data_IF_923409392167
#
_entry.id   IF_923409392167
#
_cell.length_a   1.000
_cell.length_b   1.000
_cell.length_c   1.000
_cell.angle_alpha   90.00
_cell.angle_beta   90.00
_cell.angle_gamma   90.00
#
_symmetry.space_group_name_H-M   'P 1'
#
loop_
_entity.id
_entity.type
_entity.pdbx_description
1 polymer ?
#
# COMPACT_ATOMS: atom_id res chain seq x y z
N UNK A 1 -23.20 -19.26 -6.63
CA UNK A 1 -22.33 -18.53 -5.69
C UNK A 1 -22.11 -19.16 -4.28
N UNK A 2 -22.46 -20.99 -3.97
CA UNK A 2 -22.12 -21.66 -2.95
C UNK A 2 -20.66 -22.32 -2.79
N UNK A 3 -20.15 -22.75 -4.21
CA UNK A 3 -19.11 -23.17 -4.51
C UNK A 3 -17.54 -22.27 -4.82
N UNK A 4 -17.59 -20.73 -4.71
CA UNK A 4 -16.66 -19.82 -4.97
C UNK A 4 -16.24 -19.73 -3.36
N UNK A 5 -16.98 -19.79 -2.28
CA UNK A 5 -16.43 -19.82 -1.54
C UNK A 5 -16.21 -20.40 -0.49
N UNK A 6 -16.30 -21.61 -0.89
CA UNK A 6 -15.68 -23.43 -0.15
C UNK A 6 -14.12 -22.88 0.55
N UNK A 7 -12.95 -22.29 -0.02
CA UNK A 7 -11.82 -22.22 0.47
C UNK A 7 -11.55 -20.97 0.86
N UNK A 8 -11.21 -20.12 1.96
CA UNK A 8 -10.93 -19.08 2.45
C UNK A 8 -9.39 -18.79 1.74
N UNK A 9 -8.99 -20.11 2.01
CA UNK A 9 -7.37 -19.95 2.19
C UNK A 9 -6.50 -19.50 0.79
N UNK A 10 -7.50 -20.10 -0.68
CA UNK A 10 -7.31 -19.82 -1.78
C UNK A 10 -7.08 -18.32 -2.31
N UNK A 11 -8.20 -17.93 -1.99
CA UNK A 11 -8.32 -16.28 -1.82
C UNK A 11 -7.21 -15.58 -0.63
N UNK A 12 -6.74 -15.82 0.01
CA UNK A 12 -5.57 -15.48 0.82
C UNK A 12 -5.04 -15.07 0.01
N UNK A 13 -4.34 -16.08 -0.69
CA UNK A 13 -2.80 -16.88 -1.97
C UNK A 13 -3.44 -15.58 -2.91
N UNK A 14 -4.58 -15.83 -3.63
CA UNK A 14 -5.10 -15.13 -4.85
C UNK A 14 -4.17 -13.48 -4.22
N UNK A 15 -5.14 -12.87 -3.81
CA UNK A 15 -4.99 -11.39 -2.64
C UNK A 15 -3.62 -11.40 -2.45
N UNK A 16 -2.62 -12.11 -1.90
CA UNK A 16 -1.09 -11.98 -1.10
C UNK A 16 -0.32 -11.67 -2.76
N UNK A 17 -0.54 -12.61 -3.56
CA UNK A 17 -0.12 -12.77 -4.59
C UNK A 17 0.00 -11.39 -5.46
N UNK A 18 -1.48 -10.89 -5.86
CA UNK A 18 -1.97 -9.43 -6.20
C UNK A 18 -1.49 -8.46 -5.71
N UNK A 19 -1.33 -8.51 -4.51
CA UNK A 19 -0.68 -7.56 -3.45
C UNK A 19 0.82 -7.48 -3.26
N UNK A 20 1.58 -8.06 -3.43
CA UNK A 20 3.42 -8.33 -3.71
C UNK A 20 3.19 -8.16 -5.27
N UNK A 21 2.68 -8.14 -6.04
CA UNK A 21 3.05 -8.05 -7.28
C UNK A 21 2.48 -6.50 -7.91
N UNK A 22 1.57 -5.75 -7.56
CA UNK A 22 1.20 -4.14 -7.13
C UNK A 22 2.11 -3.25 -6.84
N UNK A 23 2.61 -4.41 -5.73
CA UNK A 23 3.74 -3.66 -4.62
C UNK A 23 5.11 -3.45 -5.54
N UNK A 24 5.81 -4.58 -6.13
CA UNK A 24 6.82 -4.52 -7.29
C UNK A 24 6.58 -3.40 -8.43
N UNK A 25 5.71 -3.32 -8.86
CA UNK A 25 5.21 -2.69 -10.00
C UNK A 25 4.97 -1.04 -9.19
N UNK A 26 4.38 -0.75 -8.18
CA UNK A 26 4.81 0.69 -7.57
C UNK A 26 5.68 0.58 -7.30
N UNK A 27 6.30 -0.18 -6.22
CA UNK A 27 8.52 0.25 -6.21
C UNK A 27 9.16 0.41 -7.88
N UNK A 28 8.94 0.08 -8.95
CA UNK A 28 9.42 0.52 -9.88
C UNK A 28 8.89 1.81 -10.74
N UNK A 29 7.77 2.29 -10.54
CA UNK A 29 6.94 3.40 -10.81
C UNK A 29 8.33 4.74 -9.33
N UNK A 30 8.03 4.33 -8.40
CA UNK A 30 8.78 4.97 -7.61
C UNK A 30 10.12 5.50 -7.83
N UNK A 31 10.99 4.98 -8.59
CA UNK A 31 12.08 4.89 -8.90
C UNK A 31 12.22 6.45 -9.89
N UNK A 32 10.96 6.59 -10.32
CA UNK A 32 10.67 7.90 -11.54
C UNK A 32 10.53 9.21 -10.44
N UNK A 33 10.11 8.88 -9.28
CA UNK A 33 9.88 10.09 -8.47
C UNK A 33 10.87 11.02 -7.61
N UNK A 34 10.80 12.17 -8.79
CA UNK A 34 12.23 13.31 -8.92
C UNK A 34 11.40 14.56 -8.75
N UNK A 35 11.89 15.77 -7.93
CA UNK A 35 11.19 16.82 -8.26
C UNK A 35 12.47 17.98 -8.20
N UNK A 36 11.94 19.12 -8.61
CA UNK A 36 13.06 19.74 -9.37
C UNK A 36 13.16 21.02 -7.65
N UNK A 37 14.10 20.99 -7.12
CA UNK A 37 14.81 22.10 -6.18
C UNK A 37 15.38 23.58 -6.45
N UNK A 38 14.68 24.62 -5.79
CA UNK A 38 15.69 25.22 -6.86
C UNK A 38 17.21 25.80 -6.15
N UNK A 39 17.53 25.12 -5.28
CA UNK A 39 18.61 25.22 -4.82
C UNK A 39 19.72 23.84 -4.70
N UNK A 40 19.18 22.79 -5.17
CA UNK A 40 19.38 21.47 -5.07
C UNK A 40 19.77 20.80 -6.47
N UNK A 41 18.96 21.18 -7.05
CA UNK A 41 18.63 19.92 -8.92
C UNK A 41 17.95 19.06 -8.25
N UNK A 42 17.60 17.96 -8.96
CA UNK A 42 16.65 16.90 -8.46
C UNK A 42 17.10 16.22 -7.61
N UNK A 43 15.94 16.58 -6.57
CA UNK A 43 15.47 15.35 -5.63
C UNK A 43 14.39 14.32 -5.24
N UNK A 44 14.88 13.55 -4.58
CA UNK A 44 13.99 12.30 -5.02
C UNK A 44 12.77 12.37 -3.56
N UNK A 45 11.59 12.31 -4.23
CA UNK A 45 10.71 12.42 -3.20
C UNK A 45 9.55 11.14 -3.17
N UNK A 46 8.89 10.81 -2.02
CA UNK A 46 8.07 9.74 -2.07
C UNK A 46 6.49 10.22 -2.03
N UNK A 47 6.14 9.21 -2.00
CA UNK A 47 4.69 8.91 -2.52
C UNK A 47 3.96 9.82 -0.78
N UNK A 48 4.51 9.44 -0.11
CA UNK A 48 4.19 9.97 1.46
C UNK A 48 4.51 11.14 1.50
N UNK A 49 4.92 11.75 0.83
CA UNK A 49 5.16 13.05 0.94
C UNK A 49 4.05 13.82 0.12
N UNK A 50 3.36 13.15 -0.54
CA UNK A 50 2.27 13.54 -1.13
C UNK A 50 1.08 13.24 -0.29
N UNK A 51 1.00 12.29 0.48
CA UNK A 51 0.38 11.50 1.07
C UNK A 51 -0.15 12.26 2.51
N UNK A 52 1.25 12.89 3.46
CA UNK A 52 1.22 13.67 4.40
C UNK A 52 2.11 15.11 3.91
N UNK A 53 1.46 16.06 2.87
CA UNK A 53 1.79 17.30 3.16
C UNK A 53 1.76 18.48 4.67
N UNK A 54 2.42 18.81 4.75
CA UNK A 54 2.56 19.94 6.09
C UNK A 54 1.62 20.99 5.89
N UNK A 55 1.05 21.27 4.40
CA UNK A 55 0.33 22.45 4.03
C UNK A 55 -0.75 22.18 2.58
N UNK A 56 -1.55 23.01 2.27
CA UNK A 56 -2.06 22.86 0.70
C UNK A 56 -1.09 23.22 -0.06
N UNK A 57 -0.31 24.14 -0.04
CA UNK A 57 0.44 24.97 -0.70
C UNK A 57 1.63 24.14 -1.06
N UNK A 58 2.12 23.51 0.24
CA UNK A 58 3.05 22.58 -0.32
C UNK A 58 3.06 21.49 -0.85
N UNK A 59 1.70 20.79 -1.18
CA UNK A 59 1.00 19.82 -1.81
C UNK A 59 1.39 20.10 -3.24
N UNK A 60 0.18 21.49 -3.43
CA UNK A 60 0.74 22.07 -4.85
C UNK A 60 2.29 22.24 -5.56
N UNK A 61 3.00 22.84 -4.90
CA UNK A 61 4.48 22.93 -4.63
C UNK A 61 5.13 21.59 -5.33
N UNK A 62 4.91 20.98 -4.49
CA UNK A 62 5.31 19.10 -5.10
C UNK A 62 4.84 19.04 -6.29
N UNK A 63 3.77 19.14 -6.42
CA UNK A 63 3.32 18.43 -7.96
C UNK A 63 3.52 19.59 -9.40
N UNK A 64 3.57 20.82 -8.69
CA UNK A 64 3.99 21.73 -9.99
C UNK A 64 5.74 21.80 -10.12
N UNK A 65 6.40 21.61 -8.96
CA UNK A 65 8.00 21.42 -9.23
C UNK A 65 8.26 19.60 -10.05
N UNK A 66 7.34 18.94 -10.33
CA UNK A 66 7.26 17.70 -10.46
C UNK A 66 7.69 17.60 -12.33
N UNK A 67 8.69 16.84 -13.23
CA UNK A 67 8.89 16.91 -14.35
C UNK A 67 7.41 15.87 -14.45
N UNK A 68 7.08 15.92 -16.07
CA UNK A 68 6.36 15.44 -17.07
C UNK A 68 6.54 13.75 -16.82
N UNK A 69 7.45 13.69 -16.95
CA UNK A 69 8.10 12.08 -16.37
C UNK A 69 7.33 11.66 -14.77
N UNK A 70 7.96 12.25 -13.69
CA UNK A 70 7.63 11.60 -12.91
C UNK A 70 6.29 12.52 -12.66
N UNK A 71 5.29 13.07 -13.12
CA UNK A 71 4.24 13.05 -13.02
C UNK A 71 3.31 12.14 -13.76
N UNK A 72 4.03 11.75 -14.78
CA UNK A 72 3.52 10.77 -15.33
C UNK A 72 3.73 9.44 -14.50
N UNK A 73 4.58 9.11 -13.97
CA UNK A 73 4.75 8.06 -13.07
C UNK A 73 3.90 8.00 -11.68
N UNK A 74 3.84 8.96 -11.16
CA UNK A 74 3.05 9.30 -9.90
C UNK A 74 1.43 8.69 -10.27
N UNK A 75 0.88 9.66 -11.55
CA UNK A 75 -0.42 9.14 -12.06
C UNK A 75 -0.58 7.54 -11.86
N UNK A 76 0.15 6.55 -12.79
CA UNK A 76 0.38 5.70 -13.09
C UNK A 76 0.32 5.07 -11.60
N UNK A 77 1.37 5.41 -10.31
CA UNK A 77 1.21 4.70 -9.45
C UNK A 77 -0.01 4.86 -8.68
N UNK A 78 -0.63 5.95 -8.65
CA UNK A 78 -2.00 6.16 -7.91
C UNK A 78 -3.09 5.60 -8.92
N UNK A 79 -2.81 5.21 -9.78
CA UNK A 79 -4.21 4.23 -10.89
C UNK A 79 -3.33 2.23 -10.15
N UNK A 80 -2.19 1.72 -10.01
CA UNK A 80 -1.83 1.05 -9.68
C UNK A 80 -2.49 0.33 -8.30
N UNK A 81 -2.34 1.69 -7.47
CA UNK A 81 -2.59 1.63 -6.14
C UNK A 81 -4.33 1.20 -5.83
N UNK A 82 -5.09 1.82 -6.95
CA UNK A 82 -6.29 1.38 -6.91
C UNK A 82 -6.45 -0.27 -6.80
N UNK A 83 -5.66 -0.62 -7.40
CA UNK A 83 -5.60 -2.54 -7.48
C UNK A 83 -4.91 -3.14 -6.18
N UNK A 84 -3.74 -2.48 -5.83
CA UNK A 84 -3.18 -2.84 -4.65
C UNK A 84 -3.90 -2.62 -3.32
N UNK A 85 -5.08 -1.58 -3.23
CA UNK A 85 -6.02 -1.56 -2.21
C UNK A 85 -7.08 -2.55 -2.52
N UNK A 86 -7.52 -2.94 -3.37
CA UNK A 86 -8.46 -4.03 -3.87
C UNK A 86 -8.00 -5.26 -3.50
N UNK A 87 -6.87 -5.71 -3.48
CA UNK A 87 -5.92 -6.87 -2.92
C UNK A 87 -5.99 -6.78 -1.01
N UNK A 88 -5.30 -5.41 -0.49
CA UNK A 88 -4.69 -5.06 0.65
C UNK A 88 -5.53 -5.64 1.80
N UNK A 89 -6.92 -4.56 1.41
CA UNK A 89 -7.95 -4.82 2.55
C UNK A 89 -8.95 -5.67 2.57
N UNK A 90 -9.27 -6.82 1.75
CA UNK A 90 -9.58 -7.64 1.95
C UNK A 90 -8.85 -8.65 2.34
N UNK A 91 -7.77 -8.66 1.97
CA UNK A 91 -6.57 -9.48 2.48
C UNK A 91 -6.83 -9.45 4.31
N UNK A 92 -6.68 -8.12 4.45
CA UNK A 92 -6.71 -7.40 6.38
C UNK A 92 -8.18 -8.56 6.34
N UNK A 93 -9.13 -7.92 5.81
CA UNK A 93 -10.40 -8.25 6.26
C UNK A 93 -10.46 -9.94 6.50
N UNK A 94 -10.42 -10.69 4.91
CA UNK A 94 -10.17 -11.90 5.58
C UNK A 94 -9.36 -12.83 6.67
N UNK A 95 -8.60 -12.53 6.92
CA UNK A 95 -7.69 -12.61 8.10
C UNK A 95 -8.04 -12.36 9.47
N UNK A 96 -8.87 -11.65 9.28
CA UNK A 96 -9.78 -11.13 10.71
C UNK A 96 -11.11 -11.85 10.47
N UNK A 97 -11.92 -12.19 9.54
CA UNK A 97 -12.93 -12.90 9.58
C UNK A 97 -12.41 -14.76 10.07
N UNK A 98 -11.66 -14.98 9.21
CA UNK A 98 -10.66 -16.52 9.67
C UNK A 98 -10.41 -16.70 10.86
N UNK A 99 -9.71 -15.72 11.45
CA UNK A 99 -9.35 -15.79 12.86
C UNK A 99 -10.49 -15.63 14.21
N UNK A 100 -11.16 -14.73 13.71
CA UNK A 100 -12.64 -14.60 14.42
C UNK A 100 -13.19 -15.56 14.66
N UNK A 101 -13.29 -16.35 13.55
CA UNK A 101 -14.33 -17.88 13.71
C UNK A 101 -13.74 -18.69 14.68
N UNK A 102 -12.26 -18.78 15.24
CA UNK A 102 -11.45 -19.55 15.83
C UNK A 102 -11.84 -19.01 17.55
N UNK A 103 -12.32 -17.68 17.77
CA UNK A 103 -12.15 -17.37 19.17
C UNK A 103 -13.29 -17.49 20.10
N UNK A 104 -14.65 -18.27 19.35
CA UNK A 104 -15.75 -17.83 19.55
C UNK A 104 -16.44 -16.61 20.17
N UNK A 105 -17.18 -16.06 21.59
CA UNK A 105 -17.35 -15.03 21.05
C UNK A 105 -15.79 -13.60 20.56
N UNK A 106 -14.96 -13.51 20.62
CA UNK A 106 -14.15 -12.86 19.89
C UNK A 106 -14.39 -12.53 18.62
N UNK A 107 -15.47 -13.36 17.29
CA UNK A 107 -15.82 -13.16 16.78
C UNK A 107 -16.26 -12.25 16.18
N UNK A 108 -17.09 -11.40 16.99
CA UNK A 108 -18.37 -10.43 16.35
C UNK A 108 -16.71 -8.82 16.79
N UNK A 109 -15.98 -9.14 17.58
CA UNK A 109 -14.99 -7.83 17.85
C UNK A 109 -14.32 -8.40 16.00
N UNK A 110 -13.74 -9.52 15.84
CA UNK A 110 -12.94 -9.67 14.50
C UNK A 110 -13.73 -9.07 13.18
N UNK A 111 -15.06 -9.57 13.37
CA UNK A 111 -15.97 -9.20 12.43
C UNK A 111 -16.24 -7.57 12.30
N UNK A 112 -16.45 -6.67 13.41
CA UNK A 112 -16.24 -5.61 13.37
C UNK A 112 -14.99 -4.68 12.94
N UNK A 113 -14.08 -5.09 13.07
CA UNK A 113 -12.58 -4.86 12.51
C UNK A 113 -12.33 -5.11 11.03
N UNK A 114 -13.12 -6.30 10.75
CA UNK A 114 -13.14 -6.98 8.95
C UNK A 114 -14.04 -5.83 8.63
N UNK A 115 -15.34 -5.97 9.04
CA UNK A 115 -16.13 -4.23 8.53
C UNK A 115 -15.55 -3.12 8.27
N UNK A 116 -14.33 -2.80 9.53
CA UNK A 116 -13.48 -1.54 9.16
C UNK A 116 -12.72 -1.21 8.10
N UNK A 117 -12.24 -2.30 7.79
CA UNK A 117 -11.26 -2.25 6.60
C UNK A 117 -12.00 -1.78 5.06
N UNK A 118 -13.25 -2.36 5.42
CA UNK A 118 -14.11 -1.44 4.14
C UNK A 118 -14.04 -0.29 3.93
N UNK A 119 -14.36 0.70 5.20
CA UNK A 119 -13.80 1.76 5.48
C UNK A 119 -12.25 2.43 4.86
N UNK A 120 -11.42 1.92 5.50
CA UNK A 120 -10.18 1.99 5.20
C UNK A 120 -9.81 2.10 3.52
N UNK A 121 -10.56 0.98 3.33
CA UNK A 121 -10.55 1.59 1.24
C UNK A 121 -11.06 2.20 0.71
N UNK A 122 -12.50 2.26 1.21
CA UNK A 122 -13.22 4.08 0.83
C UNK A 122 -12.18 5.34 1.09
N UNK A 123 -11.89 5.18 1.98
CA UNK A 123 -10.68 6.55 2.51
C UNK A 123 -9.99 6.58 1.31
N UNK A 124 -9.00 5.54 0.94
CA UNK A 124 -8.00 5.02 0.23
C UNK A 124 -8.65 5.58 -1.23
N UNK A 125 -10.13 5.07 -1.23
CA UNK A 125 -10.60 6.02 -2.90
C UNK A 125 -10.79 7.05 -2.94
N UNK A 126 -10.94 7.88 -1.91
CA UNK A 126 -11.00 9.17 -2.24
C UNK A 126 -9.88 9.80 -1.69
N UNK A 127 -8.96 9.25 -1.09
CA UNK A 127 -7.49 10.19 -1.26
C UNK A 127 -6.55 9.77 -2.35
N UNK A 128 -6.69 8.88 -3.16
CA UNK A 128 -6.33 8.24 -4.13
C UNK A 128 -7.10 9.49 -5.54
N UNK A 129 -8.06 9.68 -5.03
CA UNK A 129 -9.27 10.17 -6.63
C UNK A 129 -8.68 12.10 -6.31
N UNK A 130 -8.35 12.57 -5.36
CA UNK A 130 -8.02 13.86 -4.65
C UNK A 130 -6.96 13.90 -5.14
N UNK A 131 -5.95 12.82 -4.68
CA UNK A 131 -4.57 13.18 -5.54
C UNK A 131 -4.36 13.84 -7.21
N UNK A 132 -5.36 12.38 -7.95
CA UNK A 132 -5.52 12.83 -9.31
C UNK A 132 -6.28 13.71 -9.96
N UNK A 133 -6.89 14.56 -9.36
CA UNK A 133 -7.58 15.62 -9.53
C UNK A 133 -6.75 16.79 -9.51
N UNK A 134 -5.77 16.68 -8.08
CA UNK A 134 -4.98 17.34 -8.16
C UNK A 134 -3.73 17.99 -8.84
N UNK A 135 -3.30 16.31 -9.22
CA UNK A 135 -2.21 15.99 -9.92
C UNK A 135 -2.73 16.48 -11.66
N UNK A 136 -3.56 16.93 -12.27
CA UNK A 136 -4.21 17.42 -13.38
C UNK A 136 -4.28 18.52 -13.43
N UNK A 137 -4.64 19.54 -12.11
CA UNK A 137 -4.92 21.10 -12.12
C UNK A 137 -4.25 21.15 -10.45
N UNK A 138 -2.82 21.56 -10.81
CA UNK A 138 -2.78 21.76 -8.94
C UNK A 138 -2.79 23.26 -8.77
N UNK A 139 -3.95 23.99 -7.40
CA UNK A 139 -4.16 25.07 -7.50
C UNK A 139 -4.81 25.05 -5.94
N UNK A 140 -4.64 25.98 -4.91
CA UNK A 140 -4.81 25.60 -4.19
C UNK A 140 -6.55 26.03 -3.77
N UNK A 141 -7.16 25.24 -3.45
CA UNK A 141 -8.68 25.28 -3.05
C UNK A 141 -8.64 26.44 -2.03
N UNK A 142 -9.75 27.37 -2.26
CA UNK A 142 -10.19 28.45 -1.01
C UNK A 142 -10.69 27.54 0.02
N UNK A 143 -10.27 26.96 1.33
CA UNK A 143 -11.14 26.91 2.42
C UNK A 143 -10.13 25.96 2.82
N UNK A 144 -10.32 25.58 4.34
CA UNK A 144 -9.19 24.40 4.54
C UNK A 144 -10.53 23.33 4.65
N UNK A 145 -11.57 23.47 4.52
CA UNK A 145 -12.34 21.88 4.46
C UNK A 145 -11.71 20.90 3.54
N UNK A 146 -11.16 20.76 1.90
CA UNK A 146 -11.07 19.92 1.13
C UNK A 146 -9.86 19.28 1.54
N UNK A 147 -9.00 19.98 2.05
CA UNK A 147 -7.96 19.74 2.09
C UNK A 147 -7.37 19.16 4.15
N UNK A 148 -8.35 19.43 4.84
CA UNK A 148 -8.94 18.87 6.15
C UNK A 148 -9.27 17.28 6.11
N UNK A 149 -10.65 17.48 5.06
CA UNK A 149 -10.41 16.00 4.63
C UNK A 149 -9.95 14.97 3.97
N UNK A 150 -9.16 15.55 3.19
CA UNK A 150 -7.86 14.86 2.77
C UNK A 150 -7.22 14.14 3.74
N UNK A 151 -6.84 15.08 4.72
CA UNK A 151 -5.72 14.88 5.82
C UNK A 151 -6.43 13.49 6.86
N UNK A 152 -7.91 13.57 7.11
CA UNK A 152 -8.26 12.83 7.44
C UNK A 152 -8.68 11.81 7.26
N UNK A 153 -8.62 11.52 5.93
CA UNK A 153 -8.74 10.05 5.13
C UNK A 153 -7.72 9.40 4.88
N UNK A 154 -6.50 10.29 4.77
CA UNK A 154 -5.06 9.68 5.00
C UNK A 154 -4.77 9.13 6.10
N UNK A 155 -5.02 10.04 7.60
CA UNK A 155 -4.83 9.44 8.78
C UNK A 155 -5.84 8.15 9.12
N UNK A 156 -7.14 7.98 8.30
CA UNK A 156 -7.91 7.40 9.32
C UNK A 156 -7.88 5.77 8.49
N UNK A 157 -7.51 5.96 7.05
CA UNK A 157 -6.98 4.32 6.49
C UNK A 157 -5.91 3.71 6.91
N UNK A 158 -4.76 4.32 7.37
CA UNK A 158 -3.86 4.06 7.85
C UNK A 158 -3.79 3.41 9.68
N UNK A 159 -4.74 4.20 10.48
CA UNK A 159 -5.13 3.80 11.49
C UNK A 159 -5.66 2.23 11.30
N UNK A 160 -6.63 2.13 10.79
CA UNK A 160 -7.92 0.99 10.18
C UNK A 160 -7.03 0.05 10.08
N UNK A 161 -6.51 -0.01 8.57
CA UNK A 161 -4.78 -0.84 7.81
C UNK A 161 -4.39 -1.24 9.06
N UNK A 162 -3.76 -0.64 9.85
CA UNK A 162 -2.70 -1.09 10.92
C UNK A 162 -3.59 -1.67 12.09
N UNK A 163 -4.79 -1.01 12.28
CA UNK A 163 -5.69 -1.68 13.74
C UNK A 163 -5.60 -2.84 13.04
N UNK A 164 -6.34 -3.59 11.78
CA UNK A 164 -6.18 -5.01 11.17
C UNK A 164 -5.04 -5.82 11.45
N UNK A 165 -4.13 -5.32 11.14
CA UNK A 165 -2.86 -6.22 11.08
C UNK A 165 -2.21 -6.30 12.47
N UNK A 166 -2.28 -5.33 13.31
CA UNK A 166 -2.11 -5.47 15.20
C UNK A 166 -2.74 -6.48 15.61
N UNK A 167 -3.90 -6.62 15.44
CA UNK A 167 -5.18 -7.67 15.94
C UNK A 167 -4.58 -9.31 15.43
N UNK A 168 -4.52 -8.73 14.46
CA UNK A 168 -4.78 -10.70 13.24
C UNK A 168 -3.68 -11.03 13.99
N UNK A 169 -2.26 -10.29 13.56
CA UNK A 169 -0.98 -10.99 13.40
C UNK A 169 -0.43 -11.83 14.76
N UNK A 170 -1.07 -11.06 16.13
CA UNK A 170 -0.62 -11.68 17.47
C UNK A 170 -1.28 -12.90 17.70
N UNK A 171 -2.70 -12.89 16.89
CA UNK A 171 -3.24 -14.29 17.27
C UNK A 171 -3.03 -15.67 16.43
N UNK A 172 -2.43 -14.98 14.94
CA UNK A 172 -1.77 -16.28 14.24
C UNK A 172 -0.70 -16.52 14.65
N UNK A 173 0.03 -16.35 15.32
CA UNK A 173 1.22 -15.91 16.24
C UNK A 173 0.82 -17.04 17.63
N UNK A 174 -0.05 -16.78 18.30
CA UNK A 174 -0.61 -17.54 19.43
C UNK A 174 -1.50 -18.85 19.08
N UNK A 175 -2.04 -19.07 17.83
CA UNK A 175 -2.14 -20.37 16.99
C UNK A 175 -1.16 -21.36 16.55
N UNK A 176 -0.47 -20.57 16.76
CA UNK A 176 1.44 -21.34 15.90
C UNK A 176 2.26 -22.09 17.46
N UNK A 177 2.07 -20.85 18.08
CA UNK A 177 2.35 -21.71 19.41
C UNK A 177 1.61 -22.43 20.19
N UNK A 178 0.10 -22.44 20.23
CA UNK A 178 -0.60 -23.13 21.05
C UNK A 178 -0.83 -24.35 20.18
N UNK A 179 -0.28 -24.64 18.98
CA UNK A 179 -0.50 -26.00 18.13
C UNK A 179 -1.96 -26.17 17.63
N UNK A 180 -2.89 -25.29 18.10
CA UNK A 180 -3.89 -25.00 17.75
C UNK A 180 -4.06 -24.14 16.22
N UNK A 181 -3.34 -24.21 15.46
CA UNK A 181 -3.28 -24.28 13.84
C UNK A 181 -3.67 -25.05 12.79
N UNK A 182 -4.35 -24.83 12.03
CA UNK A 182 -5.39 -26.08 10.92
C UNK A 182 -4.27 -26.51 10.12
N UNK A 183 -4.17 -27.88 10.51
CA UNK A 183 -3.07 -28.41 9.38
C UNK A 183 -3.24 -28.07 8.03
N UNK A 184 -4.68 -28.19 7.28
CA UNK A 184 -5.00 -27.81 6.16
C UNK A 184 -4.15 -26.64 5.82
N UNK A 185 -3.74 -25.83 6.28
CA UNK A 185 -3.40 -24.13 6.52
C UNK A 185 -1.95 -24.64 5.48
N UNK A 186 -1.12 -25.03 6.10
CA UNK A 186 0.06 -25.14 5.85
C UNK A 186 1.23 -25.29 4.72
N UNK A 187 0.09 -25.73 3.05
CA UNK A 187 0.29 -26.12 2.33
C UNK A 187 -0.02 -23.93 1.58
N UNK A 188 -0.95 -23.33 2.58
CA UNK A 188 -1.22 -22.17 1.42
C UNK A 188 0.19 -21.22 2.35
N UNK A 189 0.34 -21.08 3.77
CA UNK A 189 1.34 -20.70 4.48
C UNK A 189 2.44 -20.81 3.94
N UNK A 190 3.13 -22.24 3.15
CA UNK A 190 4.33 -22.38 2.38
C UNK A 190 4.25 -21.84 0.81
N UNK A 191 3.33 -21.46 0.55
CA UNK A 191 2.69 -20.94 -0.61
C UNK A 191 3.68 -19.15 -0.60
N UNK A 192 2.53 -18.61 0.84
CA UNK A 192 2.86 -17.37 0.77
C UNK A 192 4.38 -17.09 0.76
N UNK A 193 4.96 -18.11 1.54
CA UNK A 193 6.72 -18.11 2.15
C UNK A 193 7.64 -17.63 0.65
N UNK A 194 6.63 -18.76 -0.05
CA UNK A 194 7.62 -18.91 -1.33
C UNK A 194 7.79 -17.58 -1.99
N UNK A 195 6.09 -16.87 -2.48
CA UNK A 195 6.11 -15.64 -2.87
C UNK A 195 6.83 -14.14 -2.46
N UNK A 196 6.93 -14.39 -0.63
CA UNK A 196 7.70 -13.75 -0.04
C UNK A 196 9.30 -13.65 -0.17
N UNK A 197 10.02 -14.44 -0.93
CA UNK A 197 11.13 -14.60 -1.04
C UNK A 197 11.15 -14.13 -2.03
N UNK A 198 10.61 -15.03 -3.23
CA UNK A 198 10.42 -14.66 -4.55
C UNK A 198 10.70 -12.60 -4.94
N UNK A 199 9.30 -12.37 -4.10
CA UNK A 199 9.45 -10.32 -4.03
C UNK A 199 10.17 -10.13 -3.71
N UNK A 200 11.48 -10.75 -2.36
CA UNK A 200 12.41 -9.80 -1.58
C UNK A 200 13.62 -10.16 -2.46
N UNK A 201 13.56 -11.12 -3.58
CA UNK A 201 14.66 -11.31 -4.13
C UNK A 201 14.79 -10.45 -5.60
N UNK A 202 13.32 -10.44 -6.43
CA UNK A 202 13.33 -9.82 -6.93
C UNK A 202 13.58 -7.62 -6.75
N UNK A 203 12.53 -7.63 -5.82
CA UNK A 203 12.94 -6.33 -5.17
C UNK A 203 14.29 -5.86 -4.61
N UNK A 204 14.87 -6.92 -4.37
CA UNK A 204 16.54 -6.81 -4.20
C UNK A 204 17.28 -6.18 -5.75
N UNK A 205 17.02 -7.42 -6.69
CA UNK A 205 17.74 -7.10 -7.73
C UNK A 205 17.49 -5.73 -8.38
N UNK A 206 16.22 -5.01 -8.76
CA UNK A 206 15.35 -4.04 -8.74
C UNK A 206 16.68 -2.93 -8.07
N UNK A 207 16.92 -2.66 -6.82
CA UNK A 207 17.05 -2.05 -6.25
C UNK A 207 18.77 -1.50 -6.48
N UNK A 208 19.47 -2.87 -6.72
CA UNK A 208 20.99 -3.00 -7.38
C UNK A 208 21.12 -2.78 -8.35
N UNK A 209 20.29 -2.70 -9.82
CA UNK A 209 20.47 -2.31 -10.51
C UNK A 209 20.13 -0.55 -10.95
N UNK A 210 19.41 -0.23 -9.64
CA UNK A 210 19.30 1.57 -9.95
C UNK A 210 20.59 1.68 -9.27
N UNK A 211 21.61 1.60 -8.06
CA UNK A 211 22.64 1.72 -7.88
C UNK A 211 23.48 1.37 -9.00
N UNK A 212 24.02 0.79 -9.37
CA UNK A 212 24.92 0.43 -10.91
C UNK A 212 24.26 1.23 -11.84
N UNK A 213 23.19 1.94 -12.13
CA UNK A 213 23.07 2.87 -13.23
C UNK A 213 23.40 4.15 -13.31
N UNK A 214 23.29 4.44 -11.51
CA UNK A 214 23.83 5.85 -10.73
C UNK A 214 25.90 6.37 -11.15
N UNK A 215 26.27 4.99 -10.79
CA UNK A 215 27.50 4.79 -10.52
C UNK A 215 28.66 5.31 -12.11
N UNK A 216 28.62 4.75 -12.67
CA UNK A 216 29.70 5.46 -14.05
C UNK A 216 29.87 6.86 -14.74
N UNK A 217 28.80 7.42 -14.28
CA UNK A 217 28.81 8.91 -14.49
C UNK A 217 29.77 9.85 -13.77
N UNK A 218 30.94 9.25 -12.61
CA UNK A 218 31.63 9.83 -11.54
C UNK A 218 33.09 9.23 -11.30
N UNK A 219 33.39 8.52 -12.95
CA UNK A 219 34.81 7.93 -12.81
C UNK A 219 35.19 8.91 -14.19
N UNK A 220 34.67 9.59 -14.71
CA UNK A 220 35.40 10.25 -16.31
C UNK A 220 35.91 11.63 -15.65
N UNK A 221 36.26 12.17 -14.82
CA UNK A 221 37.20 13.74 -14.66
C UNK A 221 38.78 12.85 -14.82
N UNK A 222 39.59 13.37 -15.89
CA UNK A 222 40.58 13.18 -15.38
C UNK A 222 41.41 14.24 -14.59
#
# INVERSE_FOLDING_TARGET
MAVILSDPWLYFIILFTVFLATTLWMMALARRFRQQHEDLGEVPFTLLDLQFPSSPAELVRLIQNMPEDARRAVRAHLWVDFLFMAALYPLIALLCLVLGGKTGAGQYFFWLIAALQFFAWLFDILENAYLLKKLRRPSVQPGARPFRNYTFYVYAKFILAFLGVAVTLPVIFYFWMSGSFLQETLPYVGMAVVETVVFIWIARRMKNAEKNNISPARSSTP
#
